data_IF_720708910612
#
_entry.id   IF_720708910612
#
_cell.length_a   1.000
_cell.length_b   1.000
_cell.length_c   1.000
_cell.angle_alpha   90.00
_cell.angle_beta   90.00
_cell.angle_gamma   90.00
#
_symmetry.space_group_name_H-M   'P 1'
#
loop_
_entity.id
_entity.type
_entity.pdbx_description
1 polymer ?
#
# COMPACT_ATOMS: atom_id res chain seq x y z
N UNK A 1 -3.65 6.80 13.36
CA UNK A 1 -4.32 6.67 12.01
C UNK A 1 -4.22 5.37 12.10
N UNK A 2 -4.59 4.29 11.56
CA UNK A 2 -5.19 2.85 10.87
C UNK A 2 -5.13 2.75 9.24
N UNK A 3 -5.06 1.69 8.90
CA UNK A 3 -5.56 1.54 7.32
C UNK A 3 -7.09 0.97 7.37
N UNK A 4 -8.12 1.70 6.86
CA UNK A 4 -9.32 1.27 6.33
C UNK A 4 -9.05 -0.01 5.28
N UNK A 5 -9.20 -1.43 5.44
CA UNK A 5 -9.05 -1.86 4.02
C UNK A 5 -10.06 -2.44 3.28
N UNK A 6 -10.16 -1.99 1.90
CA UNK A 6 -11.51 -2.90 1.11
C UNK A 6 -10.66 -3.80 1.05
N UNK A 7 -11.52 -4.51 0.96
CA UNK A 7 -11.33 -6.61 0.30
C UNK A 7 -12.16 -6.26 -1.49
N UNK A 8 -11.02 -7.36 -2.22
CA UNK A 8 -11.46 -7.52 -3.29
C UNK A 8 -13.07 -8.03 -3.46
N UNK A 9 -14.37 -7.00 -4.58
CA UNK A 9 -15.64 -7.20 -4.68
C UNK A 9 -16.16 -6.32 -3.47
N UNK A 10 -15.63 -5.66 -2.47
CA UNK A 10 -16.20 -4.81 -1.79
C UNK A 10 -16.01 -3.14 -2.61
N UNK A 11 -17.58 -2.86 -1.85
CA UNK A 11 -16.92 -1.12 -2.05
C UNK A 11 -16.32 -0.23 -0.96
N UNK A 12 -15.33 1.18 -1.76
CA UNK A 12 -14.68 1.54 -0.11
C UNK A 12 -15.80 2.17 0.73
N UNK A 13 -16.81 2.38 0.82
CA UNK A 13 -18.03 2.34 1.97
C UNK A 13 -17.99 1.48 2.94
N UNK A 14 -17.98 0.44 2.16
CA UNK A 14 -18.14 -0.43 2.91
C UNK A 14 -16.80 -0.62 3.76
N UNK A 15 -15.62 -1.06 3.29
CA UNK A 15 -14.26 -1.33 4.32
C UNK A 15 -14.28 -0.35 5.06
N UNK A 16 -14.81 1.25 4.68
CA UNK A 16 -14.76 2.34 5.23
C UNK A 16 -15.84 1.92 7.04
N UNK A 17 -16.91 1.72 6.41
CA UNK A 17 -18.03 1.59 7.29
C UNK A 17 -17.25 0.00 8.51
N UNK A 18 -17.11 -1.32 8.19
CA UNK A 18 -16.08 -2.14 8.26
C UNK A 18 -14.89 -1.53 9.57
N UNK A 19 -14.40 -0.67 9.26
CA UNK A 19 -13.40 0.06 10.44
C UNK A 19 -13.89 0.75 10.84
N UNK A 20 -14.63 1.66 10.76
CA UNK A 20 -15.72 2.53 12.06
C UNK A 20 -16.23 1.71 12.98
N UNK A 21 -16.73 0.55 13.15
CA UNK A 21 -17.33 -0.34 13.72
C UNK A 21 -16.34 -1.26 14.82
N UNK A 22 -15.33 -1.33 14.48
CA UNK A 22 -14.31 -1.53 15.37
C UNK A 22 -13.60 -0.74 15.99
N UNK A 23 -13.58 0.95 15.52
CA UNK A 23 -13.27 1.87 16.41
C UNK A 23 -14.17 2.69 17.01
N UNK A 24 -15.38 2.80 16.79
CA UNK A 24 -16.45 4.01 17.47
C UNK A 24 -16.30 3.16 18.65
N UNK A 25 -16.31 4.18 19.73
CA UNK A 25 -16.55 3.78 20.62
C UNK A 25 -15.42 3.46 21.96
N UNK A 26 -14.24 2.61 21.16
CA UNK A 26 -13.22 1.82 21.41
C UNK A 26 -11.96 2.56 21.63
N UNK A 27 -11.93 3.65 21.37
CA UNK A 27 -10.55 4.62 21.07
C UNK A 27 -10.85 5.01 22.15
N UNK A 28 -9.72 5.29 22.55
CA UNK A 28 -9.06 6.54 23.82
C UNK A 28 -8.75 8.21 23.30
N UNK A 29 -8.97 8.20 21.83
CA UNK A 29 -8.30 8.95 21.58
C UNK A 29 -8.91 9.47 20.03
N UNK A 30 -8.53 10.50 19.65
CA UNK A 30 -9.11 10.79 17.75
C UNK A 30 -8.59 9.65 17.18
N UNK A 31 -9.29 9.08 15.94
CA UNK A 31 -8.50 8.55 15.09
C UNK A 31 -8.93 8.82 13.58
N UNK A 32 -8.24 7.76 12.41
CA UNK A 32 -8.88 8.50 11.47
C UNK A 32 -8.08 7.09 11.00
N UNK A 33 -8.39 6.96 9.44
CA UNK A 33 -8.19 6.00 7.99
C UNK A 33 -7.79 6.76 6.86
N UNK A 34 -6.34 5.67 6.51
CA UNK A 34 -5.92 5.79 5.15
C UNK A 34 -6.73 4.36 4.70
N UNK A 35 -7.39 4.91 3.79
CA UNK A 35 -8.46 4.08 2.79
C UNK A 35 -7.35 3.37 1.77
N UNK A 36 -7.83 1.51 2.05
CA UNK A 36 -6.41 0.94 1.12
C UNK A 36 -7.35 0.59 -0.03
N UNK A 37 -7.02 0.58 -1.17
CA UNK A 37 -7.58 0.53 -2.25
C UNK A 37 -6.65 -1.24 -2.84
N UNK A 38 -7.39 -2.19 -3.20
CA UNK A 38 -7.52 -3.26 -3.59
C UNK A 38 -8.13 -4.16 -4.51
N UNK A 39 -9.48 -3.26 -4.59
CA UNK A 39 -10.19 -3.61 -6.07
C UNK A 39 -10.20 -2.22 -6.79
N UNK A 40 -10.17 -2.38 -8.06
CA UNK A 40 -10.31 -0.96 -9.07
C UNK A 40 -11.62 -1.34 -10.29
N UNK A 41 -11.91 -0.31 -10.13
CA UNK A 41 -13.06 -0.57 -11.28
C UNK A 41 -14.05 0.52 -11.46
N UNK A 42 -15.06 0.70 -12.11
CA UNK A 42 -15.79 1.89 -12.14
C UNK A 42 -16.52 2.74 -11.69
N UNK A 43 -16.78 1.66 -10.29
CA UNK A 43 -17.75 2.00 -9.30
C UNK A 43 -16.48 2.68 -8.56
N UNK A 44 -16.13 2.04 -7.94
CA UNK A 44 -15.03 2.15 -6.72
C UNK A 44 -14.03 3.58 -6.85
N UNK A 45 -13.92 4.32 -8.59
CA UNK A 45 -13.34 5.25 -9.03
C UNK A 45 -14.42 6.25 -8.57
N UNK A 46 -15.78 6.17 -8.97
CA UNK A 46 -17.06 7.49 -8.63
C UNK A 46 -16.36 7.42 -6.93
N UNK A 47 -16.62 6.70 -5.75
CA UNK A 47 -16.70 6.60 -4.64
C UNK A 47 -15.08 7.11 -3.95
N UNK A 48 -14.44 7.55 -4.74
CA UNK A 48 -13.44 8.57 -4.02
C UNK A 48 -13.89 9.73 -4.16
N UNK A 49 -14.56 10.31 -4.56
CA UNK A 49 -15.38 11.71 -4.62
C UNK A 49 -16.12 11.26 -3.52
N UNK A 50 -16.78 10.06 -2.64
CA UNK A 50 -17.64 10.43 -1.75
C UNK A 50 -16.72 10.25 -0.20
N UNK A 51 -15.48 9.52 -0.35
CA UNK A 51 -14.62 9.71 0.43
C UNK A 51 -13.75 10.42 0.71
N UNK A 52 -13.57 11.21 -0.08
CA UNK A 52 -12.78 12.79 0.09
C UNK A 52 -14.20 13.77 0.71
N UNK A 53 -15.40 13.32 0.35
CA UNK A 53 -16.51 13.94 1.63
C UNK A 53 -16.71 13.84 2.69
N UNK A 54 -16.53 11.97 2.84
CA UNK A 54 -16.38 12.17 4.42
C UNK A 54 -15.10 12.33 5.39
N UNK A 55 -14.33 12.96 4.43
CA UNK A 55 -12.83 13.48 5.38
C UNK A 55 -12.02 12.41 5.23
N UNK A 56 -12.14 11.47 3.67
CA UNK A 56 -10.92 10.33 3.94
C UNK A 56 -10.36 10.80 2.52
N UNK A 57 -9.23 11.64 3.12
CA UNK A 57 -8.15 12.10 2.10
C UNK A 57 -7.04 11.39 1.72
N UNK A 58 -6.64 10.56 2.42
CA UNK A 58 -5.29 9.82 1.98
C UNK A 58 -5.43 8.00 1.82
N UNK A 59 -5.09 7.69 1.01
CA UNK A 59 -4.86 6.66 0.28
C UNK A 59 -3.70 5.65 0.33
N UNK A 60 -3.71 4.35 0.44
CA UNK A 60 -3.43 3.23 0.40
C UNK A 60 -2.74 1.87 -0.58
N UNK A 61 -1.93 1.69 -1.26
CA UNK A 61 -1.94 1.10 -2.24
C UNK A 61 -0.56 -0.31 -2.26
N UNK A 62 -0.82 -1.28 -2.30
CA UNK A 62 0.06 -2.54 -2.10
C UNK A 62 0.61 -2.89 -3.78
N UNK A 63 1.88 -3.18 -3.64
CA UNK A 63 2.33 -4.62 -4.50
C UNK A 63 2.94 -5.22 -4.69
N UNK A 64 2.08 -5.70 -3.32
CA UNK A 64 2.54 -7.07 -2.61
C UNK A 64 1.28 -7.70 -1.53
N UNK A 65 1.45 -8.66 -1.26
CA UNK A 65 0.31 -9.13 -0.52
C UNK A 65 -0.93 -9.48 -1.37
N UNK A 66 -1.87 -10.15 -0.57
CA UNK A 66 -3.32 -10.52 -1.16
C UNK A 66 -4.09 -8.71 -1.63
N UNK A 67 -3.76 -8.16 -1.19
CA UNK A 67 -4.32 -6.66 -1.49
C UNK A 67 -3.62 -5.82 -2.54
N UNK A 68 -2.98 -6.74 -3.22
CA UNK A 68 -2.01 -5.48 -4.20
C UNK A 68 -2.90 -5.47 -5.57
N UNK A 69 -2.36 -4.45 -6.02
CA UNK A 69 -3.01 -3.80 -7.49
C UNK A 69 -1.58 -4.21 -8.57
N UNK A 70 -1.85 -4.35 -9.73
CA UNK A 70 -0.47 -4.04 -10.66
C UNK A 70 -0.19 -2.77 -10.84
N UNK A 71 0.52 -2.23 -11.78
CA UNK A 71 1.27 -1.09 -12.00
C UNK A 71 0.47 -0.54 -12.89
N UNK A 72 -0.70 -1.38 -14.08
CA UNK A 72 -1.29 -0.23 -14.35
C UNK A 72 -2.89 0.50 -13.58
N UNK A 73 -2.95 -0.31 -13.14
CA UNK A 73 -4.07 0.51 -12.46
C UNK A 73 -3.72 1.05 -11.08
N UNK A 74 -2.30 1.26 -10.61
CA UNK A 74 -2.00 2.41 -9.77
C UNK A 74 -1.97 3.69 -10.29
N UNK A 75 -1.40 2.99 -11.34
CA UNK A 75 -1.78 4.40 -12.15
C UNK A 75 -2.79 5.33 -12.53
N UNK A 76 -3.82 4.45 -13.18
CA UNK A 76 -5.09 4.84 -12.95
C UNK A 76 -5.55 5.00 -11.83
N UNK A 77 -5.40 4.39 -10.72
CA UNK A 77 -6.10 5.34 -9.38
C UNK A 77 -5.05 6.56 -9.02
N UNK A 78 -3.67 6.47 -9.13
CA UNK A 78 -2.89 7.82 -8.62
C UNK A 78 -3.41 9.00 -9.83
N UNK A 79 -3.79 8.81 -11.13
CA UNK A 79 -4.06 9.69 -11.77
C UNK A 79 -5.81 10.29 -11.38
N UNK A 80 -6.51 9.80 -10.98
CA UNK A 80 -7.97 9.77 -10.37
C UNK A 80 -7.88 10.87 -9.17
N UNK A 81 -7.12 10.16 -8.62
CA UNK A 81 -6.41 10.96 -6.81
C UNK A 81 -5.93 12.14 -7.08
N UNK A 82 -5.17 12.41 -8.27
CA UNK A 82 -5.07 13.82 -8.43
C UNK A 82 -5.68 14.38 -8.83
N UNK A 83 -7.10 14.07 -9.40
CA UNK A 83 -8.24 15.19 -9.91
C UNK A 83 -8.96 15.29 -8.46
N UNK A 84 -9.09 14.58 -8.28
CA UNK A 84 -9.67 14.94 -6.89
C UNK A 84 -8.87 15.66 -5.57
N UNK A 85 -8.32 15.34 -5.40
CA UNK A 85 -7.11 16.27 -4.64
C UNK A 85 -6.52 15.29 -3.51
N UNK A 86 -6.54 13.89 -3.35
CA UNK A 86 -6.23 12.36 -2.79
C UNK A 86 -4.72 12.41 -2.50
N UNK A 87 -4.09 12.31 -1.30
CA UNK A 87 -2.81 11.58 -1.21
C UNK A 87 -2.59 10.08 -1.28
N UNK A 88 -1.46 9.87 -2.02
CA UNK A 88 -1.38 8.59 -2.03
C UNK A 88 0.00 8.17 -1.30
N UNK A 89 -0.12 6.82 -0.77
CA UNK A 89 0.91 5.89 0.06
C UNK A 89 1.26 4.72 -0.95
N UNK A 90 1.87 4.12 -1.64
CA UNK A 90 2.45 3.59 -1.96
C UNK A 90 3.61 2.23 -1.36
N UNK A 91 2.99 0.80 -0.82
CA UNK A 91 4.14 -0.35 -0.30
C UNK A 91 4.94 -0.65 -1.93
N UNK A 92 6.04 -0.13 -2.08
CA UNK A 92 6.83 -0.72 -3.27
C UNK A 92 7.45 -2.04 -3.22
N UNK A 93 7.06 -3.09 -2.43
CA UNK A 93 7.97 -4.43 -2.61
C UNK A 93 6.79 -5.22 -3.86
N UNK A 94 8.04 -5.14 -5.14
CA UNK A 94 7.38 -5.78 -5.98
C UNK A 94 7.26 -7.22 -6.04
N UNK A 95 5.82 -7.90 -5.75
CA UNK A 95 5.70 -9.03 -5.46
C UNK A 95 6.40 -9.98 -6.52
N UNK A 96 6.83 -9.48 -7.93
CA UNK A 96 7.13 -10.49 -8.93
C UNK A 96 8.38 -10.35 -8.93
N UNK A 97 9.47 -9.49 -8.19
CA UNK A 97 10.58 -9.26 -7.84
C UNK A 97 10.76 -10.06 -5.89
N UNK A 98 9.96 -10.34 -5.11
CA UNK A 98 9.94 -10.74 -4.02
C UNK A 98 10.05 -12.34 -3.86
N UNK A 99 9.08 -12.89 -4.51
CA UNK A 99 8.76 -14.29 -4.29
C UNK A 99 9.88 -15.26 -5.37
N UNK A 100 10.31 -14.83 -6.24
CA UNK A 100 11.57 -15.13 -6.91
C UNK A 100 12.82 -15.06 -6.17
N UNK A 101 12.77 -14.07 -5.26
CA UNK A 101 14.08 -13.87 -4.12
C UNK A 101 14.25 -14.88 -2.98
N UNK A 102 12.64 -14.80 -2.39
CA UNK A 102 12.27 -15.36 -1.49
C UNK A 102 12.73 -17.30 -2.11
N UNK A 103 12.13 -17.79 -3.04
CA UNK A 103 12.43 -19.05 -3.35
C UNK A 103 13.58 -19.39 -3.40
N UNK A 104 14.46 -18.40 -4.42
CA UNK A 104 16.10 -18.39 -4.35
C UNK A 104 16.64 -19.29 -2.82
N UNK A 105 16.14 -18.29 -1.63
CA UNK A 105 17.00 -18.29 -0.27
C UNK A 105 16.61 -19.61 0.46
N UNK A 106 15.34 -20.41 -0.32
CA UNK A 106 15.01 -21.77 0.25
C UNK A 106 16.14 -22.87 -0.60
N UNK A 107 16.93 -22.49 -1.18
CA UNK A 107 17.84 -23.29 -2.06
C UNK A 107 18.49 -23.89 -1.60
N UNK A 108 19.48 -25.36 -1.49
CA UNK A 108 20.80 -25.39 -1.08
C UNK A 108 21.61 -24.27 -0.65
N UNK A 109 22.67 -25.06 0.34
CA UNK A 109 23.58 -24.07 0.13
C UNK A 109 24.59 -24.32 -0.61
N UNK A 110 24.74 -23.67 -1.63
CA UNK A 110 25.48 -24.01 -3.09
C UNK A 110 25.40 -23.57 -4.14
N UNK A 111 23.92 -22.33 -4.07
CA UNK A 111 23.19 -21.90 -5.15
C UNK A 111 22.76 -20.24 -4.49
N UNK A 112 23.10 -20.26 -3.19
CA UNK A 112 22.71 -18.58 -2.63
C UNK A 112 23.79 -17.71 -3.57
N UNK A 113 23.50 -17.17 -4.45
CA UNK A 113 24.37 -16.06 -4.85
C UNK A 113 25.00 -15.60 -3.28
N UNK A 114 26.13 -15.61 -3.18
CA UNK A 114 27.16 -15.23 -2.21
C UNK A 114 27.27 -13.37 -2.70
N UNK A 115 26.20 -12.55 -2.51
CA UNK A 115 25.37 -11.41 -2.69
C UNK A 115 25.19 -11.40 -1.09
N UNK A 116 26.31 -10.98 -0.74
CA UNK A 116 26.98 -9.98 0.56
C UNK A 116 28.23 -9.83 1.16
N UNK A 117 29.08 -9.48 0.30
CA UNK A 117 29.79 -8.67 0.48
C UNK A 117 29.91 -7.59 1.94
N UNK A 118 29.68 -7.19 2.89
CA UNK A 118 29.28 -6.24 3.64
C UNK A 118 29.98 -5.18 3.12
N UNK A 119 28.93 -3.94 3.05
CA UNK A 119 29.62 -2.53 2.33
C UNK A 119 30.97 -2.29 2.83
N UNK A 120 31.85 -2.45 1.95
CA UNK A 120 33.39 -2.23 3.04
C UNK A 120 32.83 -0.70 3.47
N UNK A 121 34.00 -0.65 4.58
CA UNK A 121 33.37 1.17 5.43
C UNK A 121 33.71 2.02 4.34
N UNK A 122 32.75 2.79 3.94
CA UNK A 122 32.57 3.98 3.38
C UNK A 122 34.05 4.91 3.17
N UNK A 123 34.45 5.28 2.18
CA UNK A 123 35.77 6.02 1.64
C UNK A 123 35.51 7.42 2.67
N UNK A 124 36.80 7.47 3.77
CA UNK A 124 36.64 8.93 4.42
C UNK A 124 36.59 9.83 3.43
N UNK A 125 35.68 10.76 3.41
CA UNK A 125 36.06 11.90 3.05
C UNK A 125 36.67 12.68 3.78
N UNK A 126 37.93 12.88 2.96
CA UNK A 126 39.21 13.77 3.00
C UNK A 126 38.81 15.06 2.97
N UNK A 127 38.41 15.59 4.27
CA UNK A 127 38.10 17.03 4.83
C UNK A 127 39.31 17.85 3.85
N UNK A 128 38.92 19.27 2.90
CA UNK A 128 39.73 20.04 2.75
C UNK A 128 40.77 20.68 3.67
#
# INVERSE_FOLDING_TARGET
MDFGTQYTGESLADGLRNWHEKADGKCSCDYGFHMSISDWNPSVSRELDDMMEEGITSFKLYMTYDTQVDDRTIFEILRRLKEVGGITGVHCENSGMIVPCRQRQRLPEGWAWKATRPPGPLPQRRRP
#
